data_IF_688690018275
#
_entry.id   IF_688690018275
#
_cell.length_a   1.000
_cell.length_b   1.000
_cell.length_c   1.000
_cell.angle_alpha   90.00
_cell.angle_beta   90.00
_cell.angle_gamma   90.00
#
_symmetry.space_group_name_H-M   'P 1'
#
loop_
_entity.id
_entity.type
_entity.pdbx_description
1 polymer ?
#
# COMPACT_ATOMS: atom_id res chain seq x y z
N UNK A 1 21.96 28.87 -1.20
CA UNK A 1 21.26 28.90 -1.56
C UNK A 1 20.32 27.76 -1.21
N UNK A 2 19.05 27.51 -0.60
CA UNK A 2 18.56 26.49 -0.38
C UNK A 2 17.62 25.45 -1.28
N UNK A 3 18.65 24.80 -1.51
CA UNK A 3 17.56 23.95 -2.30
C UNK A 3 16.54 23.09 -1.93
N UNK A 4 16.28 23.12 -0.76
CA UNK A 4 14.45 22.57 -0.73
C UNK A 4 13.69 22.71 -1.55
N UNK A 5 12.97 23.86 -2.54
CA UNK A 5 11.87 23.61 -3.18
C UNK A 5 12.19 22.84 -4.39
N UNK A 6 13.39 22.56 -4.91
CA UNK A 6 13.47 21.40 -5.72
C UNK A 6 13.11 20.21 -5.72
N UNK A 7 12.86 19.73 -4.26
CA UNK A 7 12.99 18.36 -3.58
C UNK A 7 11.44 18.44 -2.96
N UNK A 8 10.63 19.34 -3.35
CA UNK A 8 9.39 19.79 -3.53
C UNK A 8 8.34 19.07 -4.80
N UNK A 9 7.58 18.43 -4.81
CA UNK A 9 6.60 18.21 -5.80
C UNK A 9 5.17 18.02 -5.49
N UNK A 10 4.13 18.57 -6.47
CA UNK A 10 2.60 18.25 -6.40
C UNK A 10 2.32 16.58 -6.97
N UNK A 11 1.16 16.06 -6.63
CA UNK A 11 1.18 14.96 -6.91
C UNK A 11 -0.61 14.85 -7.83
N UNK A 12 -0.46 14.38 -8.72
CA UNK A 12 -1.60 14.36 -9.32
C UNK A 12 -1.99 12.38 -9.29
N UNK A 13 -2.98 12.19 -8.44
CA UNK A 13 -3.78 10.67 -8.57
C UNK A 13 -5.16 10.36 -9.42
N UNK A 14 -5.25 9.67 -10.16
CA UNK A 14 -6.35 9.52 -11.05
C UNK A 14 -7.01 8.90 -10.12
N UNK A 15 -8.67 9.46 -10.44
CA UNK A 15 -9.56 8.89 -9.40
C UNK A 15 -9.92 7.63 -9.76
N UNK A 16 -9.54 6.71 -10.89
CA UNK A 16 -10.31 5.82 -11.33
C UNK A 16 -9.37 4.61 -11.35
N UNK A 17 -7.88 4.84 -11.72
CA UNK A 17 -7.32 3.54 -11.75
C UNK A 17 -5.98 3.80 -11.06
N UNK A 18 -6.13 4.82 -9.97
CA UNK A 18 -4.98 5.12 -9.10
C UNK A 18 -3.60 5.67 -9.44
N UNK A 19 -3.18 5.70 -10.85
CA UNK A 19 -2.33 6.29 -11.84
C UNK A 19 -1.72 7.04 -10.95
N UNK A 20 -0.22 7.97 -10.63
CA UNK A 20 -0.11 8.67 -10.16
C UNK A 20 1.15 9.15 -10.82
N UNK A 21 1.38 10.69 -11.04
CA UNK A 21 2.48 11.48 -11.85
C UNK A 21 3.08 12.69 -11.27
N UNK A 22 4.38 12.50 -10.37
CA UNK A 22 4.84 13.81 -9.46
C UNK A 22 5.00 15.34 -10.80
N UNK A 23 4.98 16.41 -10.13
CA UNK A 23 5.14 17.63 -11.12
C UNK A 23 6.13 18.38 -9.88
N UNK A 24 7.26 18.36 -10.22
CA UNK A 24 8.36 19.11 -9.21
C UNK A 24 7.99 20.90 -9.10
N UNK A 25 8.13 21.59 -8.08
CA UNK A 25 8.07 22.74 -8.09
C UNK A 25 8.83 23.70 -8.46
N UNK A 26 10.21 23.79 -8.44
CA UNK A 26 11.18 24.18 -9.23
C UNK A 26 12.34 23.21 -9.80
N UNK A 27 12.92 23.76 -10.56
CA UNK A 27 14.00 22.91 -11.54
C UNK A 27 15.00 23.87 -11.56
N UNK A 28 16.41 23.23 -11.75
CA UNK A 28 17.31 23.72 -12.10
C UNK A 28 18.28 23.55 -13.25
N UNK A 29 19.01 25.12 -14.38
CA UNK A 29 19.53 24.91 -15.53
C UNK A 29 21.03 24.89 -14.92
N UNK A 30 21.81 24.31 -15.36
CA UNK A 30 23.45 24.94 -15.21
C UNK A 30 23.79 25.03 -16.30
N UNK A 31 24.49 26.27 -16.64
CA UNK A 31 25.58 26.80 -17.47
C UNK A 31 26.71 26.95 -17.22
N UNK A 32 27.71 26.24 -17.26
CA UNK A 32 28.82 26.47 -16.72
C UNK A 32 29.34 26.27 -15.42
N UNK A 33 29.76 27.43 -14.64
CA UNK A 33 29.56 27.50 -12.91
C UNK A 33 28.36 28.16 -12.63
N UNK A 34 27.22 28.59 -13.72
CA UNK A 34 26.58 29.31 -12.91
C UNK A 34 24.73 28.32 -12.68
N UNK A 35 24.60 28.12 -11.94
CA UNK A 35 23.08 27.59 -11.32
C UNK A 35 22.28 27.84 -11.42
N UNK A 36 21.09 28.18 -12.02
CA UNK A 36 19.89 29.37 -12.50
C UNK A 36 18.71 28.31 -11.61
N UNK A 37 18.01 28.80 -10.92
CA UNK A 37 16.56 28.34 -9.87
C UNK A 37 15.41 28.62 -10.97
N UNK A 38 14.60 27.77 -11.56
CA UNK A 38 13.51 28.34 -12.50
C UNK A 38 12.25 27.43 -11.83
N UNK A 39 11.22 28.14 -11.83
CA UNK A 39 9.98 27.56 -11.29
C UNK A 39 10.13 25.62 -12.59
N UNK A 40 9.21 25.09 -12.00
CA UNK A 40 8.75 23.81 -12.83
C UNK A 40 7.90 24.16 -14.18
N UNK A 41 7.77 23.06 -14.69
CA UNK A 41 7.10 22.81 -16.14
C UNK A 41 5.82 23.10 -15.65
N UNK A 42 4.16 23.56 -15.92
CA UNK A 42 3.12 22.65 -16.07
C UNK A 42 2.18 22.62 -17.06
N UNK A 43 1.59 22.00 -16.53
CA UNK A 43 0.99 20.77 -15.76
C UNK A 43 1.41 19.63 -16.97
N UNK A 44 1.92 18.82 -15.90
CA UNK A 44 2.54 17.38 -16.25
C UNK A 44 1.74 16.36 -17.09
N UNK A 45 0.56 16.44 -16.46
CA UNK A 45 -0.70 15.64 -17.03
C UNK A 45 -1.45 16.41 -17.93
N UNK A 46 -2.26 15.93 -18.98
CA UNK A 46 -3.34 16.54 -19.24
C UNK A 46 -4.75 16.19 -18.14
N UNK A 47 -5.38 16.81 -18.69
CA UNK A 47 -6.94 17.37 -18.19
C UNK A 47 -7.37 15.81 -17.72
N UNK A 48 -7.44 14.47 -18.43
CA UNK A 48 -8.28 13.24 -18.48
C UNK A 48 -6.79 12.09 -18.31
N UNK A 49 -6.86 10.96 -17.58
CA UNK A 49 -6.19 10.06 -17.41
C UNK A 49 -5.65 9.44 -18.90
N UNK A 50 -4.73 9.39 -19.28
CA UNK A 50 -3.74 8.48 -20.47
C UNK A 50 -4.21 6.99 -20.63
N UNK A 51 -4.39 6.68 -19.55
CA UNK A 51 -5.02 5.33 -19.27
C UNK A 51 -6.23 4.69 -18.60
N UNK A 52 -7.13 5.31 -18.22
CA UNK A 52 -8.93 5.02 -17.96
C UNK A 52 -9.69 6.21 -18.38
N UNK A 53 -9.19 7.51 -19.11
CA UNK A 53 -10.45 8.58 -19.19
C UNK A 53 -10.65 9.39 -17.76
N UNK A 54 -10.41 8.67 -16.64
CA UNK A 54 -10.28 9.62 -15.83
C UNK A 54 -10.05 10.94 -15.14
N UNK A 55 -10.16 11.57 -14.07
CA UNK A 55 -10.27 12.78 -13.90
C UNK A 55 -8.82 12.69 -12.66
N UNK A 56 -7.98 13.30 -12.58
CA UNK A 56 -6.80 13.32 -11.54
C UNK A 56 -7.46 14.64 -10.52
N UNK A 57 -7.35 13.99 -9.24
CA UNK A 57 -6.84 14.63 -7.69
C UNK A 57 -5.42 15.35 -7.70
N UNK A 58 -5.27 16.73 -7.64
CA UNK A 58 -4.22 17.04 -6.91
C UNK A 58 -3.78 17.12 -5.84
N UNK A 59 -2.69 16.83 -5.26
CA UNK A 59 -2.39 16.76 -3.69
C UNK A 59 -0.52 17.76 -3.70
N UNK A 60 -0.47 17.68 -2.64
CA UNK A 60 0.76 18.22 -2.00
C UNK A 60 0.79 20.00 -1.52
N UNK A 61 1.67 20.55 -1.88
CA UNK A 61 3.28 20.19 -1.72
C UNK A 61 3.62 18.82 -0.83
N UNK A 62 4.35 17.68 -2.06
CA UNK A 62 4.90 16.80 -0.60
C UNK A 62 6.22 16.70 -0.94
N UNK A 63 6.94 16.67 -0.53
CA UNK A 63 9.01 15.70 -0.46
C UNK A 63 8.59 14.50 -1.74
N UNK A 64 9.44 14.94 -2.62
CA UNK A 64 9.75 14.15 -3.88
C UNK A 64 11.27 13.21 -3.90
N UNK A 65 12.41 14.03 -3.31
CA UNK A 65 13.35 13.26 -3.10
C UNK A 65 13.72 12.57 -2.20
N UNK A 66 14.74 11.84 -2.03
CA UNK A 66 15.04 10.62 -1.18
C UNK A 66 15.13 11.10 0.12
N UNK A 67 14.24 10.26 0.74
CA UNK A 67 13.93 10.24 2.61
C UNK A 67 14.98 9.27 3.09
N UNK A 68 15.56 8.68 2.82
CA UNK A 68 16.59 8.02 3.33
C UNK A 68 17.80 7.99 3.13
N UNK A 69 19.06 7.97 3.60
CA UNK A 69 20.24 8.20 3.58
C UNK A 69 20.58 6.80 3.92
N UNK A 70 20.88 6.19 2.36
CA UNK A 70 21.76 4.49 2.40
C UNK A 70 23.06 4.30 3.14
N UNK A 71 24.21 5.22 3.21
CA UNK A 71 25.27 4.46 4.05
C UNK A 71 24.47 5.31 5.22
N UNK A 72 24.00 5.62 5.85
CA UNK A 72 24.13 5.92 7.37
C UNK A 72 22.48 4.97 7.95
N UNK A 73 21.72 4.20 7.21
CA UNK A 73 20.99 2.98 7.22
C UNK A 73 21.72 1.87 7.28
N UNK A 74 22.84 1.91 6.31
CA UNK A 74 23.49 0.36 6.59
C UNK A 74 24.38 0.46 7.78
N UNK A 75 24.94 1.56 7.82
CA UNK A 75 26.05 1.59 9.10
C UNK A 75 24.96 1.25 10.58
N UNK A 76 23.77 1.97 10.67
CA UNK A 76 22.96 1.59 11.57
C UNK A 76 22.68 -0.42 11.91
N UNK A 77 22.68 -0.66 10.50
CA UNK A 77 22.03 -2.06 10.35
C UNK A 77 23.09 -3.06 11.35
N UNK A 78 24.43 -2.84 10.71
CA UNK A 78 26.15 -3.24 11.50
C UNK A 78 25.64 -2.98 12.46
N UNK A 79 25.11 -1.33 13.19
CA UNK A 79 25.83 -1.68 14.94
C UNK A 79 24.51 -2.01 15.37
N UNK A 80 23.19 -2.48 14.84
CA UNK A 80 22.50 -3.03 15.52
C UNK A 80 22.13 -4.45 15.73
N UNK A 81 23.39 -5.34 14.39
CA UNK A 81 23.14 -6.45 14.82
C UNK A 81 24.55 -6.79 15.37
N UNK A 82 25.39 -5.85 15.91
CA UNK A 82 26.39 -6.47 16.99
C UNK A 82 26.26 -6.28 18.21
N UNK A 83 25.03 -5.32 18.68
CA UNK A 83 24.47 -5.23 19.77
C UNK A 83 22.92 -6.03 19.69
N UNK A 84 22.78 -6.95 19.80
CA UNK A 84 21.40 -7.56 19.63
C UNK A 84 21.07 -7.45 21.23
N UNK A 85 21.64 -8.09 22.06
CA UNK A 85 21.13 -8.22 23.25
C UNK A 85 20.85 -7.15 24.00
N UNK A 86 20.73 -5.80 23.42
CA UNK A 86 20.98 -4.57 24.00
C UNK A 86 19.50 -3.65 23.83
N UNK A 87 18.83 -4.44 22.49
CA UNK A 87 17.26 -4.36 21.93
C UNK A 87 16.63 -4.99 22.03
N UNK A 88 16.06 -5.22 22.88
CA UNK A 88 14.46 -5.62 23.22
C UNK A 88 13.69 -5.80 22.07
N UNK A 89 13.40 -5.04 21.03
CA UNK A 89 12.59 -4.53 20.22
C UNK A 89 13.73 -5.09 18.33
N UNK A 90 15.05 -5.98 18.74
CA UNK A 90 15.85 -6.32 18.33
C UNK A 90 15.28 -6.41 16.62
N UNK A 91 14.28 -7.43 16.59
CA UNK A 91 13.60 -7.97 15.49
C UNK A 91 13.04 -7.02 14.48
N UNK A 92 12.17 -6.54 15.45
CA UNK A 92 11.62 -5.41 15.02
C UNK A 92 12.53 -3.91 14.09
N UNK A 93 13.24 -3.34 14.64
CA UNK A 93 14.42 -2.66 14.56
C UNK A 93 15.09 -3.33 13.27
N UNK A 94 16.00 -4.36 13.13
CA UNK A 94 16.34 -5.21 12.16
C UNK A 94 15.78 -5.08 11.07
N UNK A 95 14.27 -6.02 10.62
CA UNK A 95 13.18 -6.30 9.97
C UNK A 95 13.05 -4.95 9.49
N UNK A 96 12.69 -3.60 9.51
CA UNK A 96 12.13 -2.40 9.34
C UNK A 96 13.73 -1.79 8.26
N UNK A 97 14.86 -1.79 9.34
CA UNK A 97 16.09 -0.90 8.33
C UNK A 97 16.53 -2.16 7.55
N UNK A 98 16.46 -3.40 6.97
CA UNK A 98 16.87 -4.25 5.94
C UNK A 98 15.51 -4.17 5.19
N UNK A 99 14.37 -4.01 5.00
CA UNK A 99 13.35 -3.31 4.09
C UNK A 99 14.22 -1.88 3.90
N UNK A 100 14.43 -1.04 4.39
CA UNK A 100 14.49 0.05 3.98
C UNK A 100 15.59 0.14 2.94
N UNK A 101 16.85 -0.78 3.66
CA UNK A 101 18.16 -0.65 2.78
C UNK A 101 18.11 -1.51 1.45
N UNK A 102 16.94 -2.26 0.98
CA UNK A 102 16.38 -2.78 0.00
C UNK A 102 15.34 -2.01 -0.98
N UNK A 103 14.96 -0.91 -0.22
CA UNK A 103 14.01 0.08 -0.70
C UNK A 103 14.68 1.11 -1.89
N UNK A 104 13.86 1.74 -2.95
CA UNK A 104 14.25 2.50 -3.84
C UNK A 104 13.96 3.44 -3.61
N UNK A 105 15.69 4.33 -3.56
CA UNK A 105 15.90 5.36 -2.71
C UNK A 105 15.40 6.79 -3.73
N UNK A 106 15.06 6.43 -4.83
CA UNK A 106 14.56 7.70 -5.68
C UNK A 106 13.27 7.76 -6.27
N UNK A 107 12.24 6.50 -6.02
CA UNK A 107 11.19 6.85 -5.98
C UNK A 107 10.17 7.34 -4.85
N UNK A 108 9.37 8.54 -4.92
CA UNK A 108 8.76 8.30 -3.22
C UNK A 108 7.84 7.66 -3.07
N UNK A 109 6.72 7.34 -3.88
CA UNK A 109 5.74 6.46 -4.16
C UNK A 109 5.85 5.23 -4.52
N UNK A 110 4.44 5.13 -3.83
CA UNK A 110 4.17 3.03 -4.37
C UNK A 110 3.32 3.29 -4.99
N UNK A 111 3.16 1.62 -5.55
CA UNK A 111 2.05 1.56 -6.26
C UNK A 111 1.40 -0.05 -5.54
N UNK A 112 0.05 -0.23 -5.88
CA UNK A 112 -0.36 -1.60 -4.61
C UNK A 112 -0.71 -2.53 -5.64
N UNK A 113 -0.25 -3.54 -5.66
CA UNK A 113 -0.80 -5.04 -6.79
C UNK A 113 -2.28 -5.06 -6.80
N UNK A 114 -2.37 -4.72 -5.02
CA UNK A 114 -4.23 -5.12 -4.57
C UNK A 114 -5.58 -3.69 -5.49
N UNK A 115 -4.82 -2.98 -5.82
CA UNK A 115 -5.59 -1.60 -6.05
C UNK A 115 -5.43 -2.01 -7.67
N UNK A 116 -4.03 -2.28 -8.28
CA UNK A 116 -4.44 -2.36 -9.40
C UNK A 116 -5.08 -3.50 -10.01
N UNK A 117 -5.31 -4.78 -9.42
CA UNK A 117 -6.40 -6.11 -9.41
C UNK A 117 -8.07 -5.63 -9.47
N UNK A 118 -7.82 -5.06 -7.91
CA UNK A 118 -9.21 -4.20 -7.65
C UNK A 118 -9.86 -3.40 -8.92
N UNK A 119 -9.19 -2.25 -9.59
CA UNK A 119 -9.31 -2.10 -10.79
C UNK A 119 -9.71 -2.91 -11.75
N UNK A 120 -8.89 -3.63 -12.25
CA UNK A 120 -9.41 -4.68 -13.17
C UNK A 120 -10.13 -5.90 -13.37
N UNK A 121 -10.66 -6.07 -11.85
CA UNK A 121 -11.11 -7.23 -11.33
C UNK A 121 -10.90 -8.81 -11.82
N UNK A 122 -9.40 -8.62 -11.58
CA UNK A 122 -8.86 -9.72 -12.10
C UNK A 122 -8.12 -10.72 -10.69
N UNK A 123 -7.84 -11.65 -10.90
CA UNK A 123 -7.23 -12.46 -9.76
C UNK A 123 -5.63 -11.82 -9.58
N UNK A 124 -5.26 -11.90 -8.43
CA UNK A 124 -4.35 -10.95 -8.16
C UNK A 124 -3.15 -12.01 -8.69
N UNK A 125 -2.22 -12.01 -9.40
CA UNK A 125 -1.06 -12.59 -9.24
C UNK A 125 -0.10 -12.13 -8.11
N UNK A 126 0.70 -13.45 -8.14
CA UNK A 126 2.16 -13.77 -6.94
C UNK A 126 2.56 -12.39 -7.32
N UNK A 127 3.15 -11.32 -6.03
CA UNK A 127 4.04 -10.44 -5.85
C UNK A 127 5.38 -10.84 -6.45
N UNK A 128 5.58 -12.30 -6.73
CA UNK A 128 7.01 -12.33 -6.95
C UNK A 128 6.99 -12.54 -8.58
N UNK A 129 5.48 -13.05 -8.91
CA UNK A 129 5.61 -13.17 -10.37
C UNK A 129 5.60 -11.70 -10.97
N UNK A 130 4.73 -10.56 -10.43
CA UNK A 130 4.71 -9.33 -10.84
C UNK A 130 5.55 -8.44 -10.51
N UNK A 131 6.48 -9.03 -9.81
CA UNK A 131 8.22 -8.35 -9.76
C UNK A 131 9.25 -9.00 -10.74
N UNK A 132 8.82 -10.39 -11.13
CA UNK A 132 10.17 -10.53 -11.85
C UNK A 132 9.48 -10.52 -13.43
N UNK A 133 8.04 -10.00 -13.59
CA UNK A 133 7.72 -9.23 -15.05
C UNK A 133 8.06 -8.00 -14.92
N UNK A 134 7.98 -6.99 -14.19
CA UNK A 134 8.88 -5.89 -14.35
C UNK A 134 10.50 -6.19 -14.43
N UNK A 135 10.78 -6.95 -13.90
CA UNK A 135 12.49 -6.87 -13.72
C UNK A 135 12.80 -7.22 -15.38
N UNK A 136 12.13 -8.10 -15.76
CA UNK A 136 12.03 -8.34 -17.49
C UNK A 136 11.87 -7.68 -18.09
N UNK A 137 11.33 -6.96 -17.70
CA UNK A 137 10.82 -5.20 -18.77
C UNK A 137 12.22 -4.56 -18.70
N UNK A 138 13.45 -4.49 -17.70
CA UNK A 138 14.06 -4.01 -17.71
C UNK A 138 14.00 -2.74 -16.75
N UNK A 139 13.05 -2.97 -16.08
CA UNK A 139 12.92 -1.69 -14.54
C UNK A 139 13.16 -2.45 -13.31
N UNK A 140 13.73 -1.29 -12.13
CA UNK A 140 13.69 -1.29 -11.07
C UNK A 140 12.19 -1.73 -10.09
N UNK A 141 12.45 -2.81 -9.63
CA UNK A 141 11.03 -3.19 -8.33
C UNK A 141 11.83 -3.67 -7.11
N UNK A 142 10.96 -2.67 -6.38
CA UNK A 142 11.27 -3.00 -4.69
C UNK A 142 10.28 -3.46 -3.86
N UNK A 143 10.19 -3.89 -2.37
CA UNK A 143 9.06 -3.55 -1.67
C UNK A 143 9.05 -2.05 -1.19
N UNK A 144 8.57 -1.98 -0.14
CA UNK A 144 8.26 -0.45 0.47
C UNK A 144 8.11 -1.02 2.45
N UNK A 145 8.89 -0.24 2.97
CA UNK A 145 8.54 -0.22 4.77
C UNK A 145 7.07 -0.10 4.78
N UNK A 146 6.54 0.51 4.15
CA UNK A 146 5.28 1.31 4.95
C UNK A 146 4.44 0.19 5.00
N UNK A 147 4.07 -0.46 3.79
CA UNK A 147 2.67 -1.58 3.41
C UNK A 147 3.44 -2.62 2.46
N UNK A 148 3.00 -3.98 3.54
CA UNK A 148 3.63 -5.47 3.09
C UNK A 148 3.21 -5.95 1.64
N UNK A 149 1.88 -4.69 0.78
CA UNK A 149 1.79 -4.80 -0.23
C UNK A 149 2.22 -4.21 -0.97
N UNK A 150 2.44 -2.93 -0.92
CA UNK A 150 2.97 -1.86 -1.45
C UNK A 150 4.34 -1.91 -2.50
N UNK A 151 4.72 -1.80 -3.36
CA UNK A 151 6.28 -2.04 -4.75
C UNK A 151 6.27 -0.58 -5.30
N UNK A 152 7.30 -0.67 -5.28
CA UNK A 152 8.06 0.71 -5.60
C UNK A 152 8.78 0.22 -7.06
N UNK A 153 8.18 1.00 -7.82
CA UNK A 153 8.90 0.79 -9.09
C UNK A 153 9.73 1.80 -9.91
N UNK A 154 10.22 2.00 -10.72
CA UNK A 154 11.05 3.16 -11.57
C UNK A 154 10.39 3.24 -13.06
N UNK A 155 8.83 1.74 -13.06
CA UNK A 155 8.26 1.55 -14.32
C UNK A 155 7.38 2.83 -14.73
N UNK A 156 7.26 3.40 -15.66
CA UNK A 156 6.49 4.40 -16.03
C UNK A 156 4.90 3.45 -15.75
N UNK A 157 3.41 4.29 -15.61
CA UNK A 157 2.46 3.71 -15.44
C UNK A 157 1.79 2.70 -16.64
N UNK A 158 2.19 3.03 -17.88
CA UNK A 158 2.17 2.49 -19.25
C UNK A 158 2.42 0.88 -19.14
N UNK A 159 3.95 0.99 -18.61
CA UNK A 159 4.14 -0.26 -18.74
C UNK A 159 3.82 -1.00 -17.84
N UNK A 160 3.18 -0.83 -16.49
CA UNK A 160 2.67 -1.44 -15.05
C UNK A 160 1.38 -1.80 -15.85
N UNK A 161 0.18 -0.72 -16.58
CA UNK A 161 -0.84 -1.48 -17.29
C UNK A 161 -0.45 -2.18 -18.72
N UNK A 162 0.54 -2.68 -19.21
CA UNK A 162 1.38 -3.25 -20.16
C UNK A 162 0.82 -4.46 -19.37
N UNK A 163 2.25 -4.68 -18.32
CA UNK A 163 2.49 -6.10 -17.85
C UNK A 163 1.01 -6.50 -16.88
N UNK A 164 -0.08 -5.89 -16.95
CA UNK A 164 -1.50 -6.28 -16.33
C UNK A 164 -2.40 -6.82 -17.27
N UNK A 165 -2.23 -6.43 -18.17
CA UNK A 165 -2.92 -6.51 -19.38
C UNK A 165 -2.47 -7.87 -19.99
N UNK A 166 -1.30 -8.28 -19.99
CA UNK A 166 -0.58 -9.78 -20.34
C UNK A 166 -1.10 -10.32 -19.31
N UNK A 167 -1.57 -10.26 -17.87
CA UNK A 167 -1.78 -11.15 -17.11
C UNK A 167 -3.21 -11.45 -17.45
N UNK A 168 -4.07 -10.35 -17.74
CA UNK A 168 -5.49 -11.13 -18.13
C UNK A 168 -5.75 -11.40 -19.03
N UNK A 169 -4.95 -11.47 -20.30
CA UNK A 169 -5.01 -12.23 -21.57
C UNK A 169 -4.92 -13.56 -20.85
N UNK A 170 -3.65 -13.80 -19.97
CA UNK A 170 -3.54 -15.50 -19.41
C UNK A 170 -4.71 -15.84 -18.20
N UNK A 171 -5.09 -14.80 -17.85
CA UNK A 171 -6.32 -15.72 -16.81
C UNK A 171 -7.51 -14.25 -16.99
N UNK A 172 -8.64 -15.12 -17.87
CA UNK A 172 -9.83 -13.94 -18.52
C UNK A 172 -10.70 -13.63 -17.13
N UNK A 173 -11.30 -12.14 -17.31
CA UNK A 173 -11.72 -12.00 -16.42
C UNK A 173 -13.49 -11.93 -16.86
N UNK A 174 -14.16 -11.16 -15.90
CA UNK A 174 -15.51 -11.30 -16.05
C UNK A 174 -15.71 -9.98 -17.45
N UNK A 175 -16.83 -9.96 -17.74
CA UNK A 175 -17.05 -8.73 -18.69
C UNK A 175 -17.47 -7.45 -17.59
N UNK A 176 -17.13 -6.37 -17.24
CA UNK A 176 -17.44 -5.68 -16.52
C UNK A 176 -17.88 -4.45 -17.80
N UNK A 177 -18.81 -3.70 -17.14
CA UNK A 177 -19.38 -2.51 -17.79
C UNK A 177 -18.30 -1.59 -18.48
N UNK A 178 -18.75 -1.03 -19.75
CA UNK A 178 -17.68 -0.21 -20.53
C UNK A 178 -17.27 1.25 -19.69
N UNK A 179 -18.26 1.71 -18.98
CA UNK A 179 -17.81 3.05 -18.47
C UNK A 179 -16.64 2.77 -17.14
N UNK A 180 -16.70 1.58 -16.81
CA UNK A 180 -15.42 1.34 -15.70
C UNK A 180 -13.70 1.16 -15.96
N UNK A 181 -13.49 2.11 -15.28
CA UNK A 181 -11.70 2.32 -15.42
C UNK A 181 -10.92 1.04 -16.12
N UNK A 182 -11.11 0.02 -15.46
CA UNK A 182 -10.85 -1.64 -16.28
C UNK A 182 -11.18 -1.98 -17.76
N UNK A 183 -12.28 -1.42 -17.91
CA UNK A 183 -12.74 -1.47 -19.19
C UNK A 183 -11.66 -1.10 -20.45
N UNK A 184 -11.49 0.06 -20.19
CA UNK A 184 -10.88 1.32 -21.07
C UNK A 184 -9.34 0.84 -20.45
N UNK A 185 -8.93 0.24 -19.80
CA UNK A 185 -7.45 0.13 -20.08
C UNK A 185 -7.54 -1.13 -20.64
N UNK A 186 -7.95 -2.18 -20.21
CA UNK A 186 -7.89 -3.79 -21.48
C UNK A 186 -8.20 -3.35 -23.05
N UNK A 187 -9.01 -2.50 -23.06
CA UNK A 187 -9.78 -2.13 -24.30
C UNK A 187 -8.43 -1.96 -25.29
N UNK A 188 -7.21 -1.23 -24.02
CA UNK A 188 -5.91 -1.00 -25.03
C UNK A 188 -5.43 -2.15 -25.11
N UNK A 189 -4.25 -2.55 -26.83
CA UNK A 189 -3.53 -2.86 -26.27
C UNK A 189 -2.04 -3.00 -25.80
N UNK A 190 -1.35 -4.49 -25.69
CA UNK A 190 -0.21 -3.74 -25.04
C UNK A 190 0.86 -3.70 -25.89
N UNK A 191 1.70 -2.47 -25.67
CA UNK A 191 2.91 -2.35 -26.71
C UNK A 191 3.92 -3.17 -26.00
N UNK A 192 4.24 -3.62 -24.47
CA UNK A 192 5.22 -4.53 -23.91
C UNK A 192 4.47 -6.02 -24.08
N UNK A 193 5.07 -6.81 -24.60
CA UNK A 193 5.20 -8.34 -24.02
C UNK A 193 5.83 -8.51 -22.85
N UNK A 194 5.04 -8.83 -22.33
CA UNK A 194 5.24 -8.82 -20.28
C UNK A 194 5.93 -10.14 -20.48
N UNK A 195 7.15 -10.78 -19.80
CA UNK A 195 8.00 -12.19 -19.72
C UNK A 195 7.45 -12.73 -18.16
N UNK A 196 6.48 -13.59 -17.68
CA UNK A 196 6.56 -13.76 -16.22
C UNK A 196 7.31 -15.43 -15.81
N UNK A 197 8.57 -15.57 -16.23
CA UNK A 197 9.42 -16.59 -16.56
C UNK A 197 10.14 -15.84 -15.25
N UNK A 198 10.25 -16.40 -13.97
CA UNK A 198 10.54 -16.62 -12.95
C UNK A 198 12.46 -15.58 -12.78
N UNK A 199 12.38 -14.44 -12.65
CA UNK A 199 13.64 -13.45 -12.66
C UNK A 199 14.35 -14.37 -11.32
N UNK A 200 15.78 -14.22 -11.21
CA UNK A 200 16.69 -14.84 -10.43
C UNK A 200 16.87 -13.36 -9.32
N UNK A 201 16.39 -12.50 -9.52
CA UNK A 201 16.06 -10.86 -8.89
C UNK A 201 15.31 -10.71 -8.44
N UNK A 202 14.15 -11.99 -8.49
CA UNK A 202 12.10 -11.08 -8.03
C UNK A 202 12.12 -11.28 -6.97
N UNK A 203 13.39 -12.13 -6.00
CA UNK A 203 13.09 -12.56 -4.72
C UNK A 203 13.91 -11.01 -3.76
N UNK A 204 13.66 -10.46 -3.02
CA UNK A 204 14.48 -9.50 -2.23
C UNK A 204 15.81 -10.62 -1.75
N UNK A 205 16.43 -9.72 -0.97
CA UNK A 205 17.73 -10.66 -0.39
C UNK A 205 17.55 -11.00 0.72
N UNK A 206 16.55 -9.85 1.61
CA UNK A 206 15.82 -10.36 2.81
C UNK A 206 14.98 -11.32 2.64
N UNK A 207 14.10 -12.18 1.62
CA UNK A 207 13.41 -13.10 1.53
C UNK A 207 14.33 -14.25 1.13
N UNK A 208 14.95 -14.03 0.35
CA UNK A 208 16.04 -15.53 -0.09
C UNK A 208 16.85 -15.69 1.26
N UNK A 209 16.86 -14.91 2.35
CA UNK A 209 17.55 -14.87 4.01
C UNK A 209 16.05 -15.08 4.90
N UNK A 210 15.36 -15.74 4.24
CA UNK A 210 14.17 -15.58 5.31
C UNK A 210 14.16 -14.69 6.39
N UNK A 211 14.65 -13.42 6.51
CA UNK A 211 14.16 -12.13 7.60
C UNK A 211 12.85 -11.84 7.43
N UNK A 212 12.42 -11.59 8.53
CA UNK A 212 10.97 -11.55 8.53
C UNK A 212 10.88 -9.77 8.23
N UNK A 213 9.62 -9.33 7.25
CA UNK A 213 9.99 -7.72 7.34
C UNK A 213 8.76 -6.96 8.15
N UNK A 214 7.89 -7.10 7.78
CA UNK A 214 6.79 -7.31 8.58
C UNK A 214 6.48 -8.42 9.96
N UNK A 215 6.76 -8.07 11.11
CA UNK A 215 6.36 -8.74 12.46
C UNK A 215 4.50 -8.42 12.04
N UNK A 216 4.47 -9.69 13.13
CA UNK A 216 3.20 -10.25 13.53
C UNK A 216 3.46 -9.07 14.83
N UNK A 217 1.53 -8.41 14.75
CA UNK A 217 1.62 -7.88 16.07
C UNK A 217 2.03 -8.72 17.21
N UNK A 218 2.16 -8.11 18.01
CA UNK A 218 3.05 -8.44 19.45
C UNK A 218 2.09 -9.25 20.03
N UNK A 219 0.54 -8.88 20.51
CA UNK A 219 -0.51 -8.97 21.42
C UNK A 219 -1.84 -9.49 20.06
N UNK A 220 -2.37 -10.92 20.48
CA UNK A 220 -3.81 -11.49 20.32
C UNK A 220 -4.47 -10.24 19.38
N UNK A 221 -4.76 -9.19 20.62
CA UNK A 221 -5.82 -8.19 20.61
C UNK A 221 -5.03 -6.44 20.71
N UNK A 222 -4.11 -6.90 20.08
CA UNK A 222 -3.36 -5.29 19.63
C UNK A 222 -4.27 -4.46 18.98
N UNK A 223 -4.30 -3.57 19.33
CA UNK A 223 -5.19 -1.94 18.81
C UNK A 223 -5.91 -1.08 19.82
N UNK A 224 -6.81 -0.73 18.89
CA UNK A 224 -7.77 0.27 19.86
C UNK A 224 -8.68 -0.58 20.63
N UNK A 225 -8.39 -0.42 22.20
CA UNK A 225 -9.11 -1.47 24.01
C UNK A 225 -10.50 -0.75 23.04
N UNK A 226 -11.33 -1.31 23.68
CA UNK A 226 -12.92 -1.57 24.01
C UNK A 226 -13.03 0.18 24.70
N UNK A 227 -13.48 0.82 24.36
CA UNK A 227 -13.70 2.67 25.23
C UNK A 227 -14.05 1.76 27.00
N UNK A 228 -13.44 2.40 27.76
CA UNK A 228 -13.65 1.98 29.54
C UNK A 228 -15.36 2.20 29.42
N UNK A 229 -15.46 1.39 30.05
CA UNK A 229 -16.87 1.27 30.67
C UNK A 229 -17.98 0.16 29.74
N UNK A 230 -17.64 -0.45 28.57
CA UNK A 230 -18.28 -1.01 28.02
C UNK A 230 -18.01 -2.64 27.82
N UNK A 231 -18.67 -3.37 28.44
CA UNK A 231 -18.36 -5.02 28.47
C UNK A 231 -18.38 -5.69 27.04
N UNK A 232 -17.81 -6.65 26.51
CA UNK A 232 -17.52 -7.37 25.60
C UNK A 232 -19.22 -8.04 25.38
N UNK A 233 -20.11 -7.21 24.66
CA UNK A 233 -20.96 -8.26 24.21
C UNK A 233 -20.84 -9.18 23.17
N UNK A 234 -22.46 -10.48 23.28
CA UNK A 234 -21.88 -11.33 21.71
C UNK A 234 -21.83 -10.69 20.59
N UNK A 235 -22.04 -9.61 20.22
CA UNK A 235 -21.57 -9.01 18.98
C UNK A 235 -20.47 -8.66 18.93
N UNK A 236 -19.35 -8.58 19.69
CA UNK A 236 -18.02 -8.14 19.55
C UNK A 236 -16.98 -9.20 20.11
N UNK A 237 -17.92 -10.64 19.74
CA UNK A 237 -17.19 -12.21 20.32
C UNK A 237 -15.90 -12.26 19.33
N UNK A 238 -15.83 -12.17 18.23
CA UNK A 238 -14.71 -11.83 17.36
C UNK A 238 -13.46 -11.19 17.47
N UNK A 239 -13.43 -10.54 18.98
CA UNK A 239 -12.26 -9.58 19.37
C UNK A 239 -11.90 -10.80 20.46
N UNK A 240 -12.64 -11.46 21.18
CA UNK A 240 -12.34 -12.65 21.82
C UNK A 240 -11.46 -13.90 21.45
N UNK A 241 -10.97 -14.01 20.08
CA UNK A 241 -10.37 -14.96 19.54
C UNK A 241 -11.25 -16.45 18.69
N UNK A 242 -10.83 -17.12 18.08
CA UNK A 242 -11.65 -18.05 17.45
C UNK A 242 -11.97 -19.42 18.74
N UNK A 243 -11.94 -19.08 19.57
CA UNK A 243 -12.24 -19.95 20.90
C UNK A 243 -13.16 -19.85 21.22
N UNK A 244 -13.72 -18.67 21.46
CA UNK A 244 -14.82 -17.82 21.89
C UNK A 244 -15.84 -17.34 20.88
N UNK A 245 -15.62 -17.60 19.70
CA UNK A 245 -15.96 -17.30 18.58
C UNK A 245 -16.96 -18.83 18.22
N UNK A 246 -16.21 -19.63 18.15
CA UNK A 246 -16.52 -21.39 18.48
C UNK A 246 -17.39 -22.11 18.81
N UNK A 247 -17.21 -21.43 20.52
CA UNK A 247 -17.84 -21.52 21.63
C UNK A 247 -19.56 -21.13 21.61
N UNK A 248 -19.45 -19.48 21.15
CA UNK A 248 -20.46 -19.07 21.08
C UNK A 248 -21.55 -19.92 19.79
N UNK A 249 -20.95 -20.27 18.65
CA UNK A 249 -21.52 -20.83 17.37
C UNK A 249 -21.80 -22.41 17.70
N UNK A 250 -21.14 -23.03 18.83
CA UNK A 250 -21.17 -24.05 19.48
C UNK A 250 -22.92 -24.40 19.93
N UNK A 251 -23.17 -22.95 20.99
CA UNK A 251 -23.85 -22.62 21.53
C UNK A 251 -25.21 -22.24 20.99
N UNK A 252 -24.92 -22.16 20.03
CA UNK A 252 -26.53 -21.70 18.99
C UNK A 252 -27.35 -22.52 18.42
N UNK A 253 -26.52 -23.58 18.26
CA UNK A 253 -27.19 -25.00 17.66
C UNK A 253 -27.85 -25.47 18.43
N UNK A 254 -27.75 -25.45 20.03
CA UNK A 254 -29.16 -25.97 20.61
C UNK A 254 -29.61 -25.04 21.55
N UNK A 255 -30.90 -24.69 21.28
CA UNK A 255 -31.91 -24.27 22.77
C UNK A 255 -32.18 -22.71 21.84
N UNK A 256 -33.14 -22.49 20.82
CA UNK A 256 -34.07 -21.60 21.19
C UNK A 256 -34.86 -21.51 22.27
N UNK A 257 -34.69 -20.37 23.28
CA UNK A 257 -36.40 -20.11 23.55
C UNK A 257 -36.59 -18.45 23.64
N UNK A 258 -37.90 -17.96 22.99
CA UNK A 258 -39.19 -17.45 23.64
C UNK A 258 -38.50 -15.89 23.89
N UNK A 259 -38.81 -14.94 23.25
CA UNK A 259 -39.39 -13.71 23.31
C UNK A 259 -40.14 -13.30 24.29
N UNK A 260 -39.88 -12.50 25.36
CA UNK A 260 -41.21 -11.42 25.84
C UNK A 260 -40.12 -10.02 26.38
N UNK A 261 -40.46 -8.88 26.00
CA UNK A 261 -40.37 -7.75 26.42
C UNK A 261 -41.43 -7.83 28.08
N UNK A 262 -41.25 -7.35 29.24
CA UNK A 262 -41.94 -6.38 30.06
C UNK A 262 -42.26 -5.06 29.75
N UNK A 263 -42.79 -4.48 29.41
CA UNK A 263 -42.97 -2.75 29.98
C UNK A 263 -43.35 -2.84 31.68
N UNK A 264 -42.64 -1.98 31.76
CA UNK A 264 -43.03 -1.55 33.21
C UNK A 264 -43.43 -0.02 33.05
N UNK A 265 -44.77 0.59 33.27
CA UNK A 265 -45.29 1.73 33.48
C UNK A 265 -45.53 2.19 34.78
N UNK A 266 -46.06 3.61 34.40
CA UNK A 266 -45.64 4.64 35.45
C UNK A 266 -46.43 3.68 37.14
N UNK A 267 -45.89 4.47 38.17
CA UNK A 267 -47.05 4.42 39.39
C UNK A 267 -46.44 5.79 39.83
N UNK A 268 -47.31 7.28 39.59
CA UNK A 268 -47.61 8.33 40.55
C UNK A 268 -47.11 8.68 42.03
N UNK A 269 -46.43 9.88 42.25
CA UNK A 269 -46.20 10.16 43.40
C UNK A 269 -47.90 10.34 44.44
N UNK A 270 -47.25 10.20 45.61
CA UNK A 270 -48.51 11.17 46.24
C UNK A 270 -48.07 12.05 47.30
N UNK A 271 -48.46 13.47 46.81
CA UNK A 271 -47.99 14.28 47.97
C UNK A 271 -48.62 14.58 49.40
N UNK A 272 -48.27 14.30 50.12
CA UNK A 272 -48.67 15.33 51.74
C UNK A 272 -47.23 15.57 52.45
N UNK A 273 -47.24 16.85 52.92
CA UNK A 273 -48.05 17.55 53.27
C UNK A 273 -47.50 19.12 53.46
#
# INVERSE_FOLDING_TARGET
>A
MKNTPLKLSYVYQCIGCDSYHLQPIGRTISKGSSVRYLPGFGPVVPQECSDCGKKYNMGGPIWSASIHDQEWVTSILEGVKSMKDRYPAYDRISAVLTTISEELPDVPLFLSLHNLCATLKCTSPSAVIFRSAVINAGYRISGTHVNPLGLKSDAPMDVIWDIMRCWVKNHPVKAQAPDQPGSVILAKEPVLQANFARAVASLSKAQAKKVARFLPNPERHWGPKLRAGRQITSKHISLLGPEAVNGHLNHENGEEPKAKRPKTGDTSDPTST
#
